data_IF_297425204407
#
_entry.id   IF_297425204407
#
_cell.length_a   1.000
_cell.length_b   1.000
_cell.length_c   1.000
_cell.angle_alpha   90.00
_cell.angle_beta   90.00
_cell.angle_gamma   90.00
#
_symmetry.space_group_name_H-M   'P 1'
#
loop_
_entity.id
_entity.type
_entity.pdbx_description
1 polymer ?
#
# COMPACT_ATOMS: atom_id res chain seq x y z
N UNK A 1 -18.38 -27.71 14.54
CA UNK A 1 -17.79 -28.81 13.76
C UNK A 1 -16.85 -28.03 13.04
N UNK A 2 -16.75 -26.73 12.13
CA UNK A 2 -16.01 -25.98 11.34
C UNK A 2 -14.50 -25.53 11.85
N UNK A 3 -14.99 -25.37 13.63
CA UNK A 3 -13.83 -24.95 14.03
C UNK A 3 -12.46 -26.06 14.48
N UNK A 4 -13.36 -27.07 14.17
CA UNK A 4 -12.46 -28.63 14.45
C UNK A 4 -12.09 -28.81 12.97
N UNK A 5 -12.80 -28.72 12.04
CA UNK A 5 -12.31 -28.94 10.92
C UNK A 5 -10.96 -27.78 10.34
N UNK A 6 -11.41 -26.91 10.37
CA UNK A 6 -10.46 -25.54 10.54
C UNK A 6 -8.86 -25.92 11.35
N UNK A 7 -8.88 -26.88 12.65
CA UNK A 7 -7.81 -27.04 13.53
C UNK A 7 -7.19 -28.22 12.90
N UNK A 8 -7.67 -29.39 12.38
CA UNK A 8 -7.36 -29.99 11.76
C UNK A 8 -6.72 -29.89 10.57
N UNK A 9 -7.23 -29.56 9.70
CA UNK A 9 -6.93 -29.07 8.41
C UNK A 9 -5.62 -27.88 8.54
N UNK A 10 -5.57 -27.28 9.58
CA UNK A 10 -4.51 -26.12 9.43
C UNK A 10 -3.50 -25.90 8.22
N UNK A 11 -2.66 -26.84 8.12
CA UNK A 11 -1.52 -26.67 7.88
C UNK A 11 -1.78 -27.07 5.81
N UNK A 12 -2.73 -27.61 6.02
CA UNK A 12 -3.19 -28.20 4.49
C UNK A 12 -3.67 -26.66 3.84
N UNK A 13 -4.77 -26.48 4.84
CA UNK A 13 -5.28 -25.26 4.33
C UNK A 13 -4.26 -23.82 3.81
N UNK A 14 -3.08 -24.19 4.93
CA UNK A 14 -2.38 -23.08 4.67
C UNK A 14 -1.41 -23.10 3.26
N UNK A 15 -1.09 -24.92 3.46
CA UNK A 15 -0.65 -24.91 1.87
C UNK A 15 -1.06 -24.86 0.66
N UNK A 16 -2.31 -24.87 0.47
CA UNK A 16 -3.27 -24.52 -0.35
C UNK A 16 -3.10 -22.92 -0.70
N UNK A 17 -3.30 -22.17 0.26
CA UNK A 17 -3.31 -20.95 0.33
C UNK A 17 -2.18 -20.22 -0.96
N UNK A 18 -1.18 -20.52 -0.11
CA UNK A 18 0.25 -20.72 -0.82
C UNK A 18 0.44 -20.64 -2.08
N UNK A 19 -0.55 -22.08 -2.54
CA UNK A 19 -0.03 -22.80 -4.06
C UNK A 19 -0.99 -21.37 -4.70
N UNK A 20 -2.06 -21.50 -4.22
CA UNK A 20 -3.37 -20.17 -5.11
C UNK A 20 -2.70 -18.87 -5.07
N UNK A 21 -2.06 -18.68 -4.53
CA UNK A 21 -1.14 -17.11 -4.24
C UNK A 21 0.24 -17.42 -5.29
N UNK A 22 0.93 -18.15 -5.36
CA UNK A 22 2.23 -19.05 -5.77
C UNK A 22 2.13 -18.89 -7.54
N UNK A 23 0.45 -18.99 -8.25
CA UNK A 23 0.67 -19.26 -9.03
C UNK A 23 -0.14 -17.84 -9.85
N UNK A 24 -0.08 -16.48 -8.74
CA UNK A 24 -0.59 -15.31 -9.46
C UNK A 24 0.32 -13.74 -9.05
N UNK A 25 1.43 -14.26 -7.61
CA UNK A 25 2.53 -13.34 -7.64
C UNK A 25 3.67 -13.84 -8.25
N UNK A 26 4.50 -12.97 -8.75
CA UNK A 26 6.05 -13.23 -9.19
C UNK A 26 6.86 -13.76 -7.60
N UNK A 27 7.41 -14.56 -7.68
CA UNK A 27 7.87 -15.61 -6.36
C UNK A 27 9.24 -14.63 -5.38
N UNK A 28 9.10 -13.74 -5.73
CA UNK A 28 9.86 -12.51 -4.88
C UNK A 28 9.68 -11.68 -4.30
N UNK A 29 8.11 -11.63 -4.05
CA UNK A 29 6.83 -10.93 -3.58
C UNK A 29 5.76 -11.98 -2.40
N UNK A 30 5.55 -13.22 -2.75
CA UNK A 30 4.85 -14.03 -2.33
C UNK A 30 5.57 -14.03 -1.10
N UNK A 31 6.38 -14.53 -0.77
CA UNK A 31 6.45 -15.89 0.41
C UNK A 31 6.33 -15.31 1.92
N UNK A 32 7.14 -13.99 2.12
CA UNK A 32 6.88 -13.70 3.75
C UNK A 32 5.53 -13.04 4.24
N UNK A 33 4.93 -12.80 3.55
CA UNK A 33 3.54 -12.60 4.33
C UNK A 33 2.14 -13.21 3.87
N UNK A 34 2.30 -13.96 3.00
CA UNK A 34 1.30 -15.57 2.95
C UNK A 34 1.02 -15.67 4.59
N UNK A 35 2.71 -16.63 4.62
CA UNK A 35 3.22 -17.41 5.72
C UNK A 35 2.98 -16.75 7.15
N UNK A 36 2.37 -15.26 7.27
CA UNK A 36 2.47 -15.00 8.69
C UNK A 36 0.40 -14.67 8.45
N UNK A 37 -0.03 -14.51 7.09
CA UNK A 37 -1.62 -13.63 6.99
C UNK A 37 -2.78 -14.63 7.50
N UNK A 38 -2.65 -15.94 6.20
CA UNK A 38 -3.42 -16.93 6.31
C UNK A 38 -3.31 -17.49 7.74
N UNK A 39 -2.14 -17.69 8.46
CA UNK A 39 -2.07 -18.68 9.72
C UNK A 39 -2.73 -18.15 10.94
N UNK A 40 -2.38 -16.51 10.77
CA UNK A 40 -3.25 -15.89 11.78
C UNK A 40 -4.86 -15.49 11.80
N UNK A 41 -5.50 -15.36 10.60
CA UNK A 41 -7.07 -15.44 10.26
C UNK A 41 -7.29 -16.32 10.34
N UNK A 42 -6.83 -17.61 9.83
CA UNK A 42 -7.71 -19.00 9.75
C UNK A 42 -7.44 -19.21 11.71
N UNK A 43 -6.66 -18.69 12.51
CA UNK A 43 -6.66 -19.13 14.23
C UNK A 43 -7.76 -17.89 14.72
N UNK A 44 -7.89 -16.79 14.17
CA UNK A 44 -8.71 -15.66 14.71
C UNK A 44 -10.10 -16.55 14.64
N UNK A 45 -10.41 -16.86 13.32
CA UNK A 45 -11.21 -17.83 12.82
C UNK A 45 -12.02 -19.02 13.57
N UNK A 46 -10.99 -19.52 13.65
CA UNK A 46 -11.28 -21.03 14.87
C UNK A 46 -11.65 -20.26 16.06
N UNK A 47 -10.88 -19.16 16.65
CA UNK A 47 -11.65 -18.66 18.06
C UNK A 47 -12.96 -17.93 18.40
N UNK A 48 -13.22 -17.57 16.84
CA UNK A 48 -14.58 -16.77 17.00
C UNK A 48 -15.96 -17.64 16.92
N UNK A 49 -15.33 -19.09 16.18
CA UNK A 49 -16.18 -19.81 15.52
C UNK A 49 -16.80 -20.71 16.92
N UNK A 50 -15.53 -21.41 17.66
CA UNK A 50 -15.81 -21.59 19.17
C UNK A 50 -16.29 -21.17 19.88
N UNK A 51 -16.42 -19.83 19.97
CA UNK A 51 -17.11 -19.18 20.91
C UNK A 51 -18.70 -18.70 20.80
N UNK A 52 -18.95 -18.74 19.42
CA UNK A 52 -20.57 -18.44 19.01
C UNK A 52 -21.09 -19.99 19.00
N UNK A 53 -20.87 -21.03 18.97
CA UNK A 53 -21.15 -22.31 19.45
C UNK A 53 -21.02 -22.69 21.00
N UNK A 54 -20.26 -22.08 21.90
CA UNK A 54 -19.96 -22.01 23.50
C UNK A 54 -21.50 -21.09 23.58
N UNK A 55 -22.01 -20.23 23.05
CA UNK A 55 -23.17 -19.25 23.10
C UNK A 55 -24.50 -19.95 22.53
N UNK A 56 -24.50 -20.21 21.79
CA UNK A 56 -25.57 -21.49 21.04
C UNK A 56 -25.96 -22.36 22.51
N UNK A 57 -25.51 -23.06 23.22
CA UNK A 57 -25.43 -23.76 23.69
C UNK A 57 -26.03 -23.34 25.37
N UNK A 58 -26.39 -22.17 25.31
CA UNK A 58 -26.77 -21.81 26.48
C UNK A 58 -28.07 -21.47 26.72
N UNK A 59 -29.32 -21.71 27.94
CA UNK A 59 -30.80 -21.20 27.71
C UNK A 59 -30.92 -20.03 27.49
N UNK A 60 -31.63 -19.34 26.69
CA UNK A 60 -31.76 -18.11 26.11
C UNK A 60 -32.92 -17.29 27.06
N UNK A 61 -31.84 -17.22 28.22
CA UNK A 61 -32.13 -15.97 29.20
C UNK A 61 -31.04 -14.60 28.66
N UNK A 62 -31.91 -13.92 27.92
CA UNK A 62 -30.94 -12.80 27.24
C UNK A 62 -29.97 -12.81 26.24
N UNK A 63 -30.58 -13.28 24.94
CA UNK A 63 -30.34 -12.43 23.66
C UNK A 63 -30.38 -11.20 23.55
N UNK A 64 -29.43 -10.24 24.32
CA UNK A 64 -28.99 -9.50 24.24
C UNK A 64 -27.94 -9.40 23.21
N UNK A 65 -28.19 -8.95 21.87
CA UNK A 65 -26.70 -8.38 20.54
C UNK A 65 -26.04 -7.99 21.41
N UNK A 66 -25.38 -7.80 22.49
CA UNK A 66 -24.03 -7.43 23.25
C UNK A 66 -23.15 -8.65 23.52
N UNK A 67 -22.31 -8.98 22.61
CA UNK A 67 -21.16 -9.40 22.61
C UNK A 67 -20.05 -8.87 21.90
N UNK A 68 -20.31 -7.94 21.56
CA UNK A 68 -19.33 -7.01 20.40
C UNK A 68 -19.35 -5.81 21.10
N UNK A 69 -19.35 -5.82 22.59
CA UNK A 69 -19.01 -4.46 23.72
C UNK A 69 -17.36 -4.15 23.73
N UNK A 70 -17.03 -3.34 23.01
CA UNK A 70 -15.76 -3.20 22.58
C UNK A 70 -14.97 -2.43 21.55
N UNK A 71 -14.89 -1.32 21.52
CA UNK A 71 -14.20 -0.56 19.73
C UNK A 71 -13.67 -1.44 18.30
N UNK A 72 -15.25 -1.35 18.13
CA UNK A 72 -15.50 -1.50 16.60
C UNK A 72 -15.04 -1.75 15.60
N UNK A 73 -13.67 -2.80 16.04
CA UNK A 73 -13.11 -3.91 14.97
C UNK A 73 -13.04 -5.31 15.79
N UNK A 74 -13.25 -6.04 14.98
CA UNK A 74 -13.10 -7.52 15.66
C UNK A 74 -11.49 -7.65 15.36
N UNK A 75 -10.84 -8.59 16.31
CA UNK A 75 -9.49 -8.54 16.39
C UNK A 75 -9.00 -9.06 14.43
N UNK A 76 -9.73 -9.76 13.93
CA UNK A 76 -9.93 -10.31 12.23
C UNK A 76 -9.36 -8.65 11.09
N UNK A 77 -10.08 -7.78 11.98
CA UNK A 77 -10.05 -6.42 11.27
C UNK A 77 -9.09 -5.71 11.33
N UNK A 78 -8.34 -5.68 12.67
CA UNK A 78 -7.38 -4.95 13.16
C UNK A 78 -5.81 -5.81 13.09
N UNK A 79 -5.91 -6.87 12.47
CA UNK A 79 -4.57 -7.62 11.84
C UNK A 79 -5.06 -7.66 10.62
N UNK A 80 -6.07 -7.56 9.64
CA UNK A 80 -6.16 -7.81 8.59
C UNK A 80 -5.68 -6.24 8.13
N UNK A 81 -6.07 -4.99 8.83
CA UNK A 81 -4.99 -3.66 8.49
C UNK A 81 -4.07 -3.44 8.74
N UNK A 82 -3.24 -4.54 9.28
CA UNK A 82 -2.32 -4.19 9.52
C UNK A 82 -1.46 -4.82 8.25
N UNK A 83 -1.95 -6.19 7.72
CA UNK A 83 -1.56 -6.65 6.77
C UNK A 83 -1.57 -6.10 5.47
N UNK A 84 -2.90 -5.07 5.24
CA UNK A 84 -3.01 -4.24 4.05
C UNK A 84 -2.17 -3.08 4.03
N UNK A 85 -1.71 -2.53 5.23
CA UNK A 85 -0.49 -1.49 5.26
C UNK A 85 0.50 -2.55 4.69
N UNK A 86 1.08 -3.38 4.99
CA UNK A 86 2.01 -4.12 4.83
C UNK A 86 2.09 -4.72 3.22
N UNK A 87 0.91 -5.03 2.67
CA UNK A 87 1.09 -5.56 1.42
C UNK A 87 1.23 -4.66 0.47
N UNK A 88 0.66 -3.50 0.53
CA UNK A 88 1.19 -2.11 -0.13
C UNK A 88 2.53 -2.21 0.04
N UNK A 89 3.43 -1.84 0.91
CA UNK A 89 4.87 -1.68 1.36
C UNK A 89 5.42 -2.94 0.52
N UNK A 90 5.10 -3.94 0.44
CA UNK A 90 5.77 -4.95 -0.44
C UNK A 90 5.73 -4.73 -2.08
N UNK A 91 4.60 -4.27 -2.31
CA UNK A 91 4.19 -3.84 -3.82
C UNK A 91 3.15 -4.95 -4.52
N UNK A 92 2.65 -4.88 -3.40
CA UNK A 92 1.13 -5.49 -3.79
C UNK A 92 0.42 -4.72 -4.25
N UNK A 93 -0.91 -5.11 -5.37
CA UNK A 93 -1.91 -4.63 -6.16
C UNK A 93 -2.86 -4.71 -5.27
N UNK A 94 -4.20 -4.10 -4.95
CA UNK A 94 -5.60 -4.50 -4.49
C UNK A 94 -6.09 -5.28 -5.23
N UNK A 95 -5.88 -5.81 -6.19
CA UNK A 95 -6.76 -6.67 -6.65
C UNK A 95 -5.90 -8.21 -5.97
N UNK A 96 -4.99 -8.74 -6.26
CA UNK A 96 -3.79 -9.28 -4.65
C UNK A 96 -4.27 -9.69 -3.72
N UNK A 97 -4.40 -8.41 -2.94
CA UNK A 97 -5.32 -8.54 -1.88
C UNK A 97 -6.20 -8.83 -1.49
N UNK A 98 -7.58 -8.81 -2.09
CA UNK A 98 -8.76 -9.51 -2.47
C UNK A 98 -9.04 -10.93 -2.58
N UNK A 99 -7.52 -10.98 -3.68
CA UNK A 99 -8.06 -12.71 -3.94
C UNK A 99 -7.44 -13.54 -3.00
N UNK A 100 -6.67 -12.67 -2.22
CA UNK A 100 -5.22 -13.58 -0.98
C UNK A 100 -7.15 -14.41 0.01
N UNK A 101 -7.44 -12.92 -0.08
CA UNK A 101 -8.46 -13.42 1.04
C UNK A 101 -9.88 -14.64 0.50
N UNK A 102 -9.72 -15.06 -0.67
CA UNK A 102 -10.83 -15.13 -1.53
C UNK A 102 -10.11 -16.67 -1.44
N UNK A 103 -9.18 -16.73 -1.71
CA UNK A 103 -7.99 -18.02 -1.59
C UNK A 103 -8.30 -18.77 -0.36
N UNK A 104 -8.57 -18.01 0.52
CA UNK A 104 -9.19 -19.07 1.85
C UNK A 104 -10.37 -19.51 1.62
N UNK A 105 -11.23 -18.98 1.36
CA UNK A 105 -12.84 -19.04 1.23
C UNK A 105 -12.76 -20.48 0.43
N UNK A 106 -12.13 -20.36 -0.46
CA UNK A 106 -12.00 -21.55 -1.91
C UNK A 106 -11.09 -22.80 -1.13
N UNK A 107 -10.29 -22.20 -0.56
CA UNK A 107 -9.52 -23.40 0.45
C UNK A 107 -10.35 -24.56 0.79
N UNK A 108 -10.71 -23.58 1.94
CA UNK A 108 -12.05 -24.29 3.10
C UNK A 108 -12.79 -24.70 2.73
N UNK A 109 -13.83 -24.02 1.72
CA UNK A 109 -14.77 -25.48 1.04
C UNK A 109 -14.35 -26.13 0.31
N UNK A 110 -13.62 -26.12 -0.53
CA UNK A 110 -12.78 -27.09 -1.84
C UNK A 110 -12.49 -28.49 -0.99
N UNK A 111 -11.90 -28.10 0.20
CA UNK A 111 -11.52 -28.87 0.98
C UNK A 111 -12.29 -29.74 2.10
N UNK A 112 -13.38 -28.94 2.60
CA UNK A 112 -14.51 -29.67 3.08
C UNK A 112 -15.53 -30.30 1.92
N UNK A 113 -15.56 -30.13 0.55
CA UNK A 113 -16.10 -30.91 -0.23
C UNK A 113 -15.54 -32.25 -0.60
N UNK A 114 -14.40 -32.09 -0.61
CA UNK A 114 -13.47 -33.31 -0.34
C UNK A 114 -13.41 -34.07 0.46
N UNK A 115 -13.31 -34.14 2.09
CA UNK A 115 -13.46 -34.66 2.96
C UNK A 115 -14.92 -34.71 3.59
N UNK A 116 -15.68 -34.91 2.65
CA UNK A 116 -17.44 -34.80 2.98
C UNK A 116 -17.85 -33.89 4.49
N UNK A 117 -17.06 -33.16 4.57
CA UNK A 117 -16.94 -32.19 5.98
C UNK A 117 -18.74 -31.17 6.29
N UNK A 118 -19.39 -31.63 6.69
CA UNK A 118 -20.30 -30.95 6.91
C UNK A 118 -20.32 -28.81 7.38
N UNK A 119 -20.36 -28.36 6.54
CA UNK A 119 -20.24 -26.64 7.12
C UNK A 119 -22.03 -26.05 7.05
N UNK A 120 -22.19 -25.83 8.01
CA UNK A 120 -23.54 -25.25 8.43
C UNK A 120 -23.64 -24.09 7.67
N UNK A 121 -24.55 -23.86 7.44
CA UNK A 121 -25.65 -21.80 7.16
C UNK A 121 -24.73 -21.31 7.87
N UNK A 122 -24.55 -21.47 9.45
CA UNK A 122 -24.41 -20.48 10.34
C UNK A 122 -22.67 -20.72 10.65
N UNK A 123 -22.23 -21.32 10.56
CA UNK A 123 -20.90 -21.67 10.16
C UNK A 123 -20.50 -20.86 8.97
N UNK A 124 -21.07 -21.14 8.42
CA UNK A 124 -20.93 -20.35 6.68
C UNK A 124 -20.92 -18.82 6.73
N UNK A 125 -22.02 -18.36 7.42
CA UNK A 125 -22.56 -17.33 7.48
C UNK A 125 -20.98 -16.26 8.65
N UNK A 126 -20.91 -16.85 9.35
CA UNK A 126 -19.34 -16.66 10.50
C UNK A 126 -18.58 -16.25 9.45
N UNK A 127 -18.07 -17.39 8.95
CA UNK A 127 -16.69 -17.83 7.99
C UNK A 127 -16.93 -16.30 7.20
N UNK A 128 -18.05 -16.37 5.92
CA UNK A 128 -17.91 -15.33 5.16
C UNK A 128 -18.14 -13.57 5.79
N UNK A 129 -18.81 -13.40 7.33
CA UNK A 129 -18.42 -12.18 7.55
C UNK A 129 -17.27 -12.13 8.74
N UNK A 130 -16.41 -12.83 8.83
CA UNK A 130 -14.80 -12.73 9.11
C UNK A 130 -14.11 -12.37 7.76
N UNK A 131 -14.52 -12.28 6.77
CA UNK A 131 -13.92 -12.76 5.89
C UNK A 131 -13.98 -11.05 5.02
N UNK A 132 -15.49 -10.75 5.34
CA UNK A 132 -15.74 -9.22 4.66
C UNK A 132 -15.46 -8.59 5.17
N UNK A 133 -15.02 -8.79 6.82
CA UNK A 133 -14.69 -7.77 7.93
C UNK A 133 -12.80 -7.74 7.51
N UNK A 134 -12.49 -8.62 7.48
CA UNK A 134 -11.14 -8.94 6.66
C UNK A 134 -10.28 -8.37 5.10
N UNK A 135 -11.43 -7.75 4.67
CA UNK A 135 -11.47 -7.28 3.07
C UNK A 135 -11.74 -5.95 3.06
N UNK A 136 -12.54 -5.71 4.08
CA UNK A 136 -12.83 -4.09 4.19
C UNK A 136 -11.78 -3.55 5.30
N UNK A 137 -11.11 -4.02 5.80
CA UNK A 137 -10.00 -3.84 6.70
C UNK A 137 -8.76 -3.30 6.55
N UNK A 138 -8.25 -4.67 5.34
CA UNK A 138 -7.61 -4.49 4.58
C UNK A 138 -7.22 -3.58 3.46
N UNK A 139 -8.61 -3.54 2.77
CA UNK A 139 -8.41 -2.83 1.85
C UNK A 139 -8.78 -1.03 1.80
N UNK A 140 -9.09 -1.12 3.19
CA UNK A 140 -9.48 0.34 4.00
C UNK A 140 -7.69 1.19 3.88
N UNK A 141 -6.78 0.18 4.89
CA UNK A 141 -5.71 0.57 5.24
C UNK A 141 -5.07 0.13 3.73
N UNK A 142 -4.45 -0.71 2.99
CA UNK A 142 -3.69 -0.38 1.73
C UNK A 142 -4.39 0.78 1.07
N UNK A 143 -5.40 1.05 0.71
CA UNK A 143 -5.90 2.49 0.05
C UNK A 143 -5.52 3.47 0.93
N UNK A 144 -5.46 3.88 2.23
CA UNK A 144 -5.10 4.53 3.45
C UNK A 144 -3.86 4.91 3.23
N UNK A 145 -3.23 4.21 3.34
CA UNK A 145 -1.53 3.79 3.31
C UNK A 145 -0.56 4.21 1.97
N UNK A 146 -1.82 4.08 0.96
CA UNK A 146 -1.43 4.17 -0.56
C UNK A 146 -1.46 6.03 -1.13
N UNK A 147 -2.90 6.55 -0.43
CA UNK A 147 -2.95 8.11 0.21
C UNK A 147 -2.13 8.67 0.81
N UNK A 148 -1.74 8.26 1.62
CA UNK A 148 -0.19 8.78 2.61
C UNK A 148 0.80 9.11 1.95
N UNK A 149 1.34 8.05 1.63
CA UNK A 149 2.60 7.81 0.61
C UNK A 149 2.53 8.59 -0.90
N UNK A 150 1.24 8.94 -1.37
CA UNK A 150 1.19 9.62 -2.69
C UNK A 150 1.56 11.54 -2.08
N UNK A 151 0.45 11.81 -1.00
CA UNK A 151 0.22 12.93 -0.62
C UNK A 151 1.76 13.48 -0.14
N UNK A 152 2.49 12.63 0.66
CA UNK A 152 3.83 12.90 0.81
C UNK A 152 4.76 13.07 0.15
N UNK A 153 4.99 12.43 -0.83
CA UNK A 153 5.69 12.17 -2.24
C UNK A 153 5.05 13.41 -2.95
N UNK A 154 3.44 14.12 -3.27
CA UNK A 154 3.08 15.20 -3.93
C UNK A 154 3.52 16.32 -3.18
N UNK A 155 3.72 16.75 -2.04
CA UNK A 155 4.76 17.69 -0.85
C UNK A 155 6.02 17.48 -1.23
N UNK A 156 6.93 16.92 -0.88
CA UNK A 156 8.08 16.67 -1.70
C UNK A 156 8.18 17.38 -3.01
N UNK A 157 7.72 16.74 -3.88
CA UNK A 157 7.99 17.34 -5.38
C UNK A 157 7.08 18.55 -5.43
N UNK A 158 6.44 19.11 -4.45
CA UNK A 158 5.80 21.09 -4.72
C UNK A 158 6.86 21.59 -3.97
N UNK A 159 7.77 20.72 -2.98
CA UNK A 159 9.08 22.00 -2.12
C UNK A 159 10.19 21.83 -3.08
N UNK A 160 10.32 20.43 -4.26
CA UNK A 160 11.62 20.65 -4.97
C UNK A 160 11.57 21.37 -6.17
N UNK A 161 10.23 21.45 -6.72
CA UNK A 161 9.86 22.19 -7.84
C UNK A 161 9.59 24.17 -7.40
N UNK A 162 9.07 24.22 -5.84
CA UNK A 162 9.66 25.63 -5.42
C UNK A 162 10.89 25.64 -5.50
N UNK A 163 11.85 25.03 -4.45
CA UNK A 163 13.13 25.71 -5.11
C UNK A 163 13.73 25.30 -6.29
N UNK A 164 13.57 24.87 -7.22
CA UNK A 164 13.47 24.86 -8.34
C UNK A 164 13.43 26.39 -9.18
N UNK A 165 12.48 26.55 -9.15
CA UNK A 165 11.54 27.56 -8.85
C UNK A 165 12.08 29.16 -9.00
N UNK A 166 12.17 29.20 -7.69
CA UNK A 166 13.13 30.40 -6.97
C UNK A 166 14.46 30.78 -7.11
N UNK A 167 15.26 29.62 -7.24
CA UNK A 167 16.64 29.84 -8.01
C UNK A 167 16.40 29.98 -9.50
N UNK A 168 15.83 29.51 -10.42
CA UNK A 168 15.52 30.00 -11.77
C UNK A 168 15.29 31.57 -11.52
N UNK A 169 14.54 31.94 -10.57
CA UNK A 169 13.83 33.47 -10.48
C UNK A 169 15.06 33.97 -10.14
N UNK A 170 15.87 33.74 -9.32
CA UNK A 170 17.17 34.53 -8.70
C UNK A 170 17.99 34.82 -9.77
N UNK A 171 18.36 33.76 -10.73
CA UNK A 171 19.57 33.95 -11.99
C UNK A 171 19.02 34.64 -12.96
N UNK A 172 17.49 34.77 -13.48
CA UNK A 172 17.39 35.34 -14.03
C UNK A 172 17.41 36.86 -13.58
N UNK A 173 16.61 36.95 -12.41
CA UNK A 173 16.96 38.35 -12.04
C UNK A 173 18.14 39.20 -11.82
N UNK A 174 19.27 38.21 -11.31
CA UNK A 174 20.33 38.95 -11.21
C UNK A 174 21.02 39.26 -12.85
N UNK A 175 20.76 37.77 -14.06
CA UNK A 175 21.32 38.41 -15.49
C UNK A 175 20.33 39.57 -16.19
N UNK A 176 19.38 39.66 -15.72
CA UNK A 176 18.50 40.84 -16.28
C UNK A 176 19.13 42.46 -15.38
N UNK A 177 19.12 41.93 -14.07
CA UNK A 177 20.34 43.30 -13.71
C UNK A 177 21.51 43.72 -13.98
N UNK A 178 22.02 42.75 -14.38
CA UNK A 178 23.66 42.42 -14.84
C UNK A 178 23.62 43.10 -16.13
N UNK A 179 22.64 42.29 -17.04
CA UNK A 179 22.61 43.27 -18.47
C UNK A 179 22.24 44.66 -18.30
N UNK A 180 20.97 45.05 -17.75
CA UNK A 180 20.52 46.31 -17.44
C UNK A 180 21.61 47.38 -17.57
N UNK A 181 22.46 46.98 -16.15
CA UNK A 181 23.53 47.98 -15.91
C UNK A 181 24.68 48.01 -16.80
N UNK A 182 25.23 47.05 -17.41
CA UNK A 182 25.94 46.91 -18.69
C UNK A 182 24.94 48.40 -19.64
N UNK A 183 24.20 47.57 -20.23
CA UNK A 183 22.81 48.20 -21.38
C UNK A 183 23.13 49.86 -20.95
N UNK A 184 23.11 50.33 -19.77
CA UNK A 184 23.01 51.71 -19.86
C UNK A 184 24.81 52.52 -19.89
N UNK A 185 25.61 51.68 -20.49
CA UNK A 185 27.21 52.02 -20.87
C UNK A 185 28.05 53.13 -19.79
N UNK A 186 27.18 52.82 -18.23
CA UNK A 186 28.45 53.25 -17.63
C UNK A 186 29.13 51.70 -16.78
N UNK A 187 28.70 50.59 -17.15
CA UNK A 187 30.09 49.73 -16.44
C UNK A 187 30.23 48.89 -18.38
N UNK A 188 31.67 48.64 -17.56
CA UNK A 188 31.84 47.96 -19.02
C UNK A 188 31.68 46.45 -19.05
N UNK A 189 31.48 45.97 -20.55
CA UNK A 189 31.31 44.03 -20.76
C UNK A 189 32.60 43.65 -20.01
N UNK A 190 33.75 43.70 -20.16
CA UNK A 190 34.80 43.44 -19.23
C UNK A 190 35.33 43.20 -18.01
N UNK A 191 34.11 44.08 -16.94
CA UNK A 191 34.21 44.43 -15.57
C UNK A 191 33.38 43.47 -15.13
N UNK A 192 33.81 43.78 -13.47
CA UNK A 192 32.81 42.76 -12.82
C UNK A 192 31.10 42.38 -12.96
N UNK A 193 30.63 43.32 -13.41
CA UNK A 193 29.00 43.16 -13.94
C UNK A 193 28.90 42.24 -15.03
N UNK A 194 29.36 42.22 -15.80
CA UNK A 194 29.61 41.47 -17.00
C UNK A 194 30.11 40.07 -16.35
N UNK A 195 31.52 39.72 -16.29
CA UNK A 195 32.06 38.83 -15.30
C UNK A 195 30.88 37.82 -14.49
N UNK A 196 30.04 38.92 -13.69
CA UNK A 196 28.89 38.35 -13.07
C UNK A 196 27.38 38.09 -13.70
N UNK A 197 27.48 38.62 -15.62
CA UNK A 197 26.18 38.06 -16.05
C UNK A 197 26.50 36.87 -16.66
N UNK A 198 27.90 36.22 -16.89
CA UNK A 198 28.44 35.39 -17.66
C UNK A 198 28.84 34.56 -16.44
N UNK A 199 29.24 34.49 -15.59
CA UNK A 199 28.71 33.19 -14.65
C UNK A 199 27.00 33.11 -14.38
N UNK A 200 26.41 33.75 -13.82
CA UNK A 200 24.65 33.54 -13.56
C UNK A 200 24.36 32.66 -14.74
N UNK A 201 24.37 33.00 -16.41
CA UNK A 201 23.99 32.88 -17.33
C UNK A 201 24.74 31.23 -17.10
N UNK A 202 25.26 30.92 -16.92
CA UNK A 202 26.52 29.19 -16.64
C UNK A 202 26.01 28.98 -15.81
N UNK A 203 25.41 29.41 -14.24
CA UNK A 203 24.78 28.69 -13.27
C UNK A 203 23.01 28.62 -13.74
N UNK A 204 22.48 29.20 -14.65
CA UNK A 204 21.32 28.88 -15.22
C UNK A 204 21.05 28.26 -16.35
N UNK A 205 21.87 27.53 -17.44
CA UNK A 205 22.20 26.38 -17.57
C UNK A 205 22.67 25.16 -17.26
N UNK A 206 23.28 25.35 -16.02
CA UNK A 206 23.29 24.42 -15.65
C UNK A 206 22.81 23.79 -14.64
N UNK A 207 21.57 24.53 -14.19
CA UNK A 207 20.34 24.46 -13.33
C UNK A 207 19.56 23.08 -12.90
N UNK A 208 19.08 23.06 -14.64
CA UNK A 208 17.93 21.83 -14.93
C UNK A 208 19.05 20.58 -14.76
N UNK A 209 20.11 20.26 -15.17
CA UNK A 209 21.04 19.07 -14.94
C UNK A 209 21.14 19.05 -13.95
N UNK A 210 21.42 20.08 -12.94
CA UNK A 210 21.59 19.52 -11.56
C UNK A 210 20.28 19.10 -10.83
N UNK A 211 19.20 19.75 -11.10
CA UNK A 211 18.00 19.68 -10.05
C UNK A 211 16.83 19.06 -11.04
N UNK A 212 16.72 18.96 -12.21
CA UNK A 212 15.92 17.75 -13.02
C UNK A 212 16.23 16.50 -12.51
N UNK A 213 17.36 15.62 -12.04
CA UNK A 213 17.41 14.26 -11.85
C UNK A 213 16.86 14.32 -10.41
N UNK A 214 16.91 14.95 -9.19
CA UNK A 214 16.19 15.30 -8.30
C UNK A 214 14.67 15.55 -8.18
N UNK A 215 14.46 15.88 -9.06
CA UNK A 215 12.55 16.23 -9.36
C UNK A 215 12.40 14.82 -10.27
N UNK A 216 12.89 13.97 -11.16
CA UNK A 216 12.48 13.11 -11.99
C UNK A 216 12.69 11.48 -11.32
N UNK A 217 13.96 11.41 -10.71
CA UNK A 217 13.98 10.02 -9.71
C UNK A 217 12.70 9.44 -9.31
N UNK A 218 11.00 9.64 -8.92
CA UNK A 218 10.64 9.08 -8.53
C UNK A 218 8.87 9.34 -8.81
N UNK A 219 8.80 9.39 -10.23
CA UNK A 219 7.33 9.19 -10.91
C UNK A 219 7.28 7.52 -11.18
N UNK A 220 6.89 6.49 -10.33
CA UNK A 220 6.31 5.06 -9.87
C UNK A 220 5.41 4.74 -11.44
N UNK A 221 4.90 5.92 -11.62
CA UNK A 221 4.00 5.73 -12.80
C UNK A 221 3.83 5.65 -14.10
N UNK A 222 5.30 5.99 -14.74
CA UNK A 222 6.09 5.87 -15.62
C UNK A 222 7.11 4.73 -16.03
N UNK A 223 6.75 3.87 -16.22
CA UNK A 223 7.61 2.56 -16.02
C UNK A 223 8.01 2.60 -17.67
N UNK A 224 8.02 3.62 -18.24
CA UNK A 224 8.80 4.05 -19.89
C UNK A 224 9.86 5.31 -19.53
N UNK A 225 11.17 4.61 -19.75
CA UNK A 225 12.45 5.79 -20.29
C UNK A 225 12.38 5.87 -21.93
N UNK A 226 12.46 7.54 -21.92
CA UNK A 226 12.63 7.48 -23.50
C UNK A 226 13.35 7.23 -24.45
N UNK A 227 12.61 6.04 -25.25
CA UNK A 227 13.71 5.20 -26.41
C UNK A 227 14.08 6.70 -27.24
N UNK A 228 15.52 7.24 -27.25
CA UNK A 228 16.28 8.08 -27.58
C UNK A 228 16.31 7.31 -28.81
N UNK A 229 15.89 7.99 -29.97
CA UNK A 229 15.51 7.32 -31.60
C UNK A 229 17.28 8.26 -31.93
N UNK A 230 18.06 7.71 -31.65
CA UNK A 230 19.53 7.88 -32.95
C UNK A 230 19.27 8.23 -34.34
#
# INVERSE_FOLDING_TARGET
MLHEFLTSNRNELIKRCRHAAGTRVEPSLSAATIDSGVPLFLQQLTGILRKEQQTDDRPAEGKSSVLLGGDGRSDIGRTAALQGAEFLRLGYNLDQVVHGYGDVCQAITTLAVEQTAPISADEFRTLNRCLDNAIADAVSAFSGAGRVSRVAQAETLSERLNAYAEEQRRLVDIAARSYAAIKTGTVGMAGATGALLLHTLEELRSLPERKLPEIRLRDPATGLAPKLNS
#
